data_IF_120829691739
#
_entry.id   IF_120829691739
#
_cell.length_a   1.000
_cell.length_b   1.000
_cell.length_c   1.000
_cell.angle_alpha   90.00
_cell.angle_beta   90.00
_cell.angle_gamma   90.00
#
_symmetry.space_group_name_H-M   'P 1'
#
loop_
_entity.id
_entity.type
_entity.pdbx_description
1 polymer ?
#
# COMPACT_ATOMS: atom_id res chain seq x y z
N UNK A 1 -5.83 -16.55 -4.73
CA UNK A 1 -4.27 -17.74 -4.09
C UNK A 1 -4.39 -17.30 -2.47
N UNK A 2 -3.92 -18.24 -1.58
CA UNK A 2 -3.57 -18.32 -0.56
C UNK A 2 -2.55 -16.74 -0.54
N UNK A 3 -1.62 -16.29 -1.18
CA UNK A 3 -0.64 -15.25 -1.36
C UNK A 3 -1.18 -14.10 -0.94
N UNK A 4 -2.92 -13.87 -1.52
CA UNK A 4 -3.14 -12.44 -1.20
C UNK A 4 -4.17 -12.90 -0.04
N UNK A 5 -4.44 -13.89 0.87
CA UNK A 5 -5.02 -13.92 2.05
C UNK A 5 -3.59 -14.13 3.44
N UNK A 6 -2.67 -13.62 3.20
CA UNK A 6 -1.32 -13.42 4.23
C UNK A 6 -0.90 -12.08 3.98
N UNK A 7 -1.35 -11.16 4.00
CA UNK A 7 -1.17 -9.92 3.58
C UNK A 7 0.50 -9.68 4.44
N UNK A 8 0.79 -9.97 5.60
CA UNK A 8 2.37 -9.79 6.28
C UNK A 8 3.34 -10.79 5.28
N UNK A 9 3.16 -11.73 5.00
CA UNK A 9 3.91 -12.99 4.24
C UNK A 9 4.37 -11.91 2.74
N UNK A 10 2.87 -11.38 2.00
CA UNK A 10 3.13 -11.61 0.93
C UNK A 10 3.93 -10.08 0.65
N UNK A 11 3.41 -9.03 1.62
CA UNK A 11 4.30 -7.59 1.92
C UNK A 11 5.76 -7.44 2.18
N UNK A 12 5.60 -8.83 3.05
CA UNK A 12 7.28 -8.54 3.28
C UNK A 12 8.39 -9.40 1.73
N UNK A 13 7.69 -10.35 1.30
CA UNK A 13 8.27 -10.47 0.04
C UNK A 13 8.53 -9.47 -1.19
N UNK A 14 7.08 -8.31 -0.65
CA UNK A 14 7.52 -7.37 -1.93
C UNK A 14 8.32 -5.79 -0.63
N UNK A 15 9.15 -6.26 -0.24
CA UNK A 15 9.58 -5.08 0.11
C UNK A 15 11.36 -5.57 -0.07
N UNK A 16 11.84 -4.37 -1.55
CA UNK A 16 12.59 -3.99 -2.21
C UNK A 16 14.29 -4.06 -0.93
N UNK A 17 14.54 -4.83 -0.46
CA UNK A 17 15.75 -4.65 0.35
C UNK A 17 15.48 -3.90 2.22
N UNK A 18 14.19 -4.10 2.05
CA UNK A 18 13.92 -2.77 3.43
C UNK A 18 13.97 -3.58 4.46
N UNK A 19 14.73 -3.61 5.65
CA UNK A 19 14.60 -3.98 6.90
C UNK A 19 13.97 -3.18 8.27
N UNK A 20 12.90 -3.86 8.95
CA UNK A 20 12.23 -3.21 9.75
C UNK A 20 12.72 -3.44 11.06
N UNK A 21 12.79 -2.60 11.95
CA UNK A 21 13.87 -2.49 13.49
C UNK A 21 12.38 -2.63 14.60
N UNK A 22 12.48 -4.48 14.72
CA UNK A 22 11.39 -4.63 15.76
C UNK A 22 11.47 -4.71 17.36
N UNK A 23 12.38 -3.73 17.41
CA UNK A 23 12.69 -4.10 19.03
C UNK A 23 11.75 -2.90 19.61
N UNK A 24 11.79 -1.78 19.25
CA UNK A 24 10.64 -0.96 20.43
C UNK A 24 9.50 -0.39 19.91
N UNK A 25 9.20 -0.43 18.57
CA UNK A 25 7.64 -0.14 17.58
C UNK A 25 7.68 -1.33 16.39
N UNK A 26 6.14 -1.92 16.78
CA UNK A 26 6.09 -2.86 15.75
C UNK A 26 5.43 -2.33 14.44
N UNK A 27 6.08 -2.44 13.53
CA UNK A 27 5.20 -2.12 12.13
C UNK A 27 4.06 -2.90 12.33
N UNK A 28 3.63 -1.62 11.33
CA UNK A 28 2.07 -2.41 11.05
C UNK A 28 1.37 -2.11 9.59
N UNK A 29 0.33 -2.48 9.19
CA UNK A 29 -0.33 -3.00 7.91
C UNK A 29 -1.09 -1.67 8.01
N UNK A 30 -1.12 -0.39 6.91
CA UNK A 30 -1.99 -0.05 6.68
C UNK A 30 -2.63 0.40 5.15
N UNK A 31 -3.79 0.83 4.71
CA UNK A 31 -4.80 1.25 3.92
C UNK A 31 -4.27 2.57 3.33
N UNK A 32 -3.39 2.53 2.19
CA UNK A 32 -2.90 3.76 1.25
C UNK A 32 -4.45 4.88 1.17
N UNK A 33 -5.43 4.02 0.34
CA UNK A 33 -6.73 4.57 0.21
C UNK A 33 -7.57 3.98 1.63
N UNK A 34 -7.63 5.15 2.67
CA UNK A 34 -8.50 4.85 4.26
C UNK A 34 -9.93 4.19 3.42
N UNK A 35 -10.06 2.50 4.72
CA UNK A 35 -11.41 2.05 4.28
C UNK A 35 -12.50 3.18 4.64
N UNK A 36 -12.17 4.08 5.28
CA UNK A 36 -13.52 4.84 5.97
C UNK A 36 -13.81 6.30 5.48
N UNK A 37 -12.84 6.46 4.00
CA UNK A 37 -13.11 7.94 3.94
C UNK A 37 -14.80 8.37 3.77
N UNK A 38 -15.05 8.91 4.72
CA UNK A 38 -16.31 9.70 4.33
C UNK A 38 -17.43 8.79 3.46
N UNK A 39 -17.08 7.76 3.46
CA UNK A 39 -18.72 6.87 2.95
C UNK A 39 -18.70 5.86 3.42
N UNK A 40 -19.80 5.57 3.61
CA UNK A 40 -20.44 4.33 4.22
C UNK A 40 -21.25 3.03 2.52
N UNK A 41 -20.14 3.51 1.50
CA UNK A 41 -20.32 2.32 0.12
C UNK A 41 -19.23 1.42 0.41
N UNK A 42 -20.04 0.79 0.54
CA UNK A 42 -19.57 -1.44 0.58
C UNK A 42 -18.76 -1.76 -0.51
N UNK A 43 -19.02 -1.10 -1.15
CA UNK A 43 -18.36 -1.17 -2.62
C UNK A 43 -17.19 -0.52 -2.76
N UNK A 44 -16.73 0.86 -2.08
CA UNK A 44 -15.53 1.82 -2.17
C UNK A 44 -14.79 0.43 -1.24
N UNK A 45 -15.38 0.04 0.02
CA UNK A 45 -14.69 -0.57 1.22
C UNK A 45 -14.17 -1.56 0.48
N UNK A 46 -14.80 -2.54 -0.41
CA UNK A 46 -14.32 -3.71 -1.06
C UNK A 46 -13.21 -3.69 -1.86
N UNK A 47 -12.95 -2.74 -2.33
CA UNK A 47 -12.35 -2.12 -3.83
C UNK A 47 -10.63 -1.69 -3.17
N UNK A 48 -10.66 -1.17 -2.02
CA UNK A 48 -9.73 -0.40 -1.23
C UNK A 48 -9.15 -1.68 -0.06
N UNK A 49 -9.69 -2.71 0.25
CA UNK A 49 -8.82 -3.89 0.90
C UNK A 49 -8.55 -4.88 0.71
N UNK A 50 -7.53 -4.46 -0.42
CA UNK A 50 -6.72 -5.04 -1.58
C UNK A 50 -5.41 -5.39 -1.02
N UNK A 51 -4.54 -6.46 -1.00
CA UNK A 51 -3.00 -6.27 -0.87
C UNK A 51 -2.70 -5.39 -1.73
N UNK A 52 -2.93 -4.91 -3.02
CA UNK A 52 -2.36 -3.47 -3.60
C UNK A 52 -2.13 -2.59 -2.99
N UNK A 53 -3.27 -2.77 -2.27
CA UNK A 53 -3.29 -1.07 -1.70
C UNK A 53 -2.66 -0.96 -0.11
N UNK A 54 -2.38 -2.26 0.21
CA UNK A 54 -1.87 -1.71 1.69
C UNK A 54 0.12 -1.69 1.53
N UNK A 55 0.53 -1.45 2.70
CA UNK A 55 1.38 -1.00 3.06
C UNK A 55 2.10 -1.35 4.41
N UNK A 56 3.60 -1.82 4.93
CA UNK A 56 3.76 -2.10 6.06
C UNK A 56 4.18 -0.87 6.18
N UNK A 57 4.15 0.03 7.43
CA UNK A 57 4.52 1.50 8.07
C UNK A 57 5.27 1.16 9.11
N UNK A 58 5.92 1.87 9.48
CA UNK A 58 6.81 1.69 11.61
C UNK A 58 5.47 2.68 12.40
N UNK A 59 5.41 1.97 13.45
CA UNK A 59 4.78 2.85 14.64
C UNK A 59 4.77 4.39 14.39
N UNK A 60 3.98 4.78 14.50
CA UNK A 60 3.48 6.21 14.61
C UNK A 60 3.19 6.75 13.42
N UNK A 61 3.18 6.20 11.88
CA UNK A 61 3.21 6.40 10.87
C UNK A 61 1.39 6.14 10.99
N UNK A 62 0.62 6.45 10.70
CA UNK A 62 -0.96 6.40 10.23
C UNK A 62 -1.83 7.19 9.85
N UNK A 63 -1.89 6.61 8.54
CA UNK A 63 -2.71 7.73 7.07
C UNK A 63 -4.09 7.75 7.87
N UNK A 64 -5.04 6.62 8.74
CA UNK A 64 -6.29 6.42 9.51
C UNK A 64 -6.67 8.16 9.64
N UNK A 65 -5.94 8.14 10.79
CA UNK A 65 -6.05 9.55 11.24
C UNK A 65 -5.64 10.58 10.30
N UNK A 66 -5.40 10.74 9.56
CA UNK A 66 -5.27 11.89 8.25
C UNK A 66 -6.45 11.89 7.38
N UNK A 67 -7.35 13.13 7.65
CA UNK A 67 -8.26 12.68 6.45
C UNK A 67 -8.49 14.07 5.42
N UNK A 68 -7.36 13.76 4.92
CA UNK A 68 -7.21 14.23 3.54
C UNK A 68 -6.70 13.22 2.95
N UNK A 69 -6.38 13.42 1.38
CA UNK A 69 -6.05 12.46 0.08
C UNK A 69 -4.84 11.61 0.62
N UNK A 70 -4.01 10.68 0.25
CA UNK A 70 -2.62 10.04 0.36
C UNK A 70 -1.83 11.26 -0.27
N UNK A 71 -2.36 11.29 -1.38
CA UNK A 71 -1.07 12.39 -1.87
C UNK A 71 -0.72 13.29 -1.03
N UNK A 72 -2.08 14.35 -0.84
CA UNK A 72 -1.72 15.23 0.00
C UNK A 72 -0.83 15.13 1.37
N UNK A 73 -1.14 13.66 2.30
CA UNK A 73 -0.18 13.40 3.11
C UNK A 73 0.79 13.45 2.85
N UNK A 74 1.47 12.70 1.90
CA UNK A 74 2.61 12.19 1.48
C UNK A 74 3.33 13.96 0.63
N UNK A 75 2.21 14.63 0.25
CA UNK A 75 3.50 16.08 0.37
C UNK A 75 3.23 17.17 1.56
N UNK A 76 2.69 16.65 2.73
CA UNK A 76 2.16 17.13 3.64
C UNK A 76 4.00 16.27 4.88
N UNK A 77 4.17 15.33 4.54
CA UNK A 77 5.42 14.59 5.21
C UNK A 77 6.18 14.39 3.78
N UNK A 78 7.16 14.59 2.87
CA UNK A 78 7.97 14.28 2.34
C UNK A 78 9.22 13.23 2.80
N UNK A 79 9.37 13.39 4.25
CA UNK A 79 10.39 12.21 4.21
C UNK A 79 9.85 10.97 4.46
N UNK A 80 8.42 11.00 4.23
CA UNK A 80 8.24 9.63 5.07
C UNK A 80 7.72 8.99 3.21
N UNK A 81 7.93 9.34 1.73
CA UNK A 81 8.10 8.79 0.60
C UNK A 81 8.81 7.39 0.55
N UNK A 82 10.35 7.58 1.24
CA UNK A 82 10.80 6.19 0.79
C UNK A 82 10.40 5.34 1.86
N UNK A 83 9.16 5.46 2.84
CA UNK A 83 8.94 4.49 3.53
C UNK A 83 7.32 3.88 2.65
N UNK A 84 7.28 4.23 1.81
CA UNK A 84 6.45 3.50 0.66
C UNK A 84 6.83 2.88 -0.68
N UNK A 85 6.40 1.77 -0.64
CA UNK A 85 6.55 0.82 -1.92
C UNK A 85 5.85 1.02 -3.21
N UNK A 86 6.12 0.83 -4.28
CA UNK A 86 5.48 1.20 -5.42
C UNK A 86 4.60 1.82 -5.89
N UNK A 87 5.13 3.20 -5.59
CA UNK A 87 4.32 4.25 -5.58
C UNK A 87 4.60 4.88 -7.16
N UNK A 88 3.05 5.84 -7.34
CA UNK A 88 3.44 6.47 -8.41
C UNK A 88 4.34 7.97 -7.93
N UNK A 89 3.87 8.47 -9.10
CA UNK A 89 4.99 9.87 -8.99
C UNK A 89 3.75 10.95 -8.30
N UNK A 90 4.05 12.26 -7.30
CA UNK A 90 3.36 12.90 -6.78
C UNK A 90 2.41 13.37 -8.06
N UNK A 91 2.69 14.33 -8.85
CA UNK A 91 2.36 14.49 -10.13
C UNK A 91 1.46 13.73 -10.61
N UNK A 92 1.53 12.33 -10.65
CA UNK A 92 0.76 11.50 -11.23
C UNK A 92 -0.94 11.72 -11.08
N UNK A 93 -1.78 11.51 -12.25
CA UNK A 93 -3.10 11.21 -12.34
C UNK A 93 -3.66 10.12 -11.81
N UNK A 94 -2.88 9.12 -11.56
CA UNK A 94 -3.42 7.91 -10.86
C UNK A 94 -3.81 7.88 -9.42
N UNK A 95 -3.23 9.39 -8.96
CA UNK A 95 -3.85 9.31 -7.74
C UNK A 95 -5.18 10.06 -7.66
N UNK A 96 -5.81 10.30 -8.35
CA UNK A 96 -7.45 10.79 -8.40
C UNK A 96 -8.37 10.12 -8.44
N UNK A 97 -7.70 8.43 -8.16
CA UNK A 97 -8.84 7.49 -8.50
C UNK A 97 -7.94 6.33 -7.68
N UNK A 98 -9.16 5.45 -6.34
CA UNK A 98 -8.51 4.77 -5.76
C UNK A 98 -8.34 3.22 -6.44
N UNK A 99 -9.22 3.55 -7.61
CA UNK A 99 -9.22 2.39 -8.60
C UNK A 99 -8.12 2.42 -9.61
N UNK A 100 -7.47 3.28 -10.17
CA UNK A 100 -6.38 3.17 -10.96
C UNK A 100 -5.00 3.18 -10.22
N UNK A 101 -5.17 3.54 -8.83
CA UNK A 101 -3.56 4.02 -7.88
C UNK A 101 -3.53 2.16 -7.87
N UNK A 102 -4.91 1.38 -7.16
CA UNK A 102 -4.59 0.18 -6.26
C UNK A 102 -4.11 -0.64 -8.17
N UNK A 103 -4.81 -0.20 -9.57
CA UNK A 103 -4.07 -1.19 -10.27
C UNK A 103 -2.86 -0.96 -10.63
N UNK A 104 -2.42 0.63 -10.25
CA UNK A 104 -1.05 0.59 -10.43
C UNK A 104 0.27 0.17 -10.26
N UNK A 105 -0.47 -0.19 -8.33
CA UNK A 105 0.61 -1.00 -7.21
C UNK A 105 0.32 -2.32 -7.77
N UNK A 106 -0.56 -3.05 -8.30
CA UNK A 106 -0.95 -4.13 -8.61
C UNK A 106 -0.16 -4.66 -10.19
N UNK A 107 -0.17 -4.01 -11.09
CA UNK A 107 0.65 -4.19 -11.76
C UNK A 107 2.10 -4.52 -10.64
N UNK A 108 2.92 -3.66 -10.72
CA UNK A 108 4.29 -2.95 -10.04
C UNK A 108 4.58 -4.16 -9.29
N UNK A 109 3.23 -4.86 -8.43
CA UNK A 109 3.70 -5.45 -7.26
C UNK A 109 3.94 -6.95 -8.10
N UNK A 110 2.81 -7.31 -9.12
CA UNK A 110 3.27 -8.25 -9.61
C UNK A 110 4.16 -8.67 -10.41
N UNK A 111 4.73 -7.80 -11.50
CA UNK A 111 6.00 -7.73 -11.94
C UNK A 111 7.40 -8.14 -11.23
N UNK A 112 7.42 -7.77 -9.71
CA UNK A 112 8.44 -7.85 -8.88
C UNK A 112 8.17 -9.07 -8.52
N UNK A 113 6.93 -9.49 -8.41
CA UNK A 113 7.21 -10.85 -8.18
C UNK A 113 7.48 -11.57 -8.85
N UNK A 114 7.22 -11.69 -10.01
CA UNK A 114 7.81 -12.39 -11.03
C UNK A 114 8.70 -12.48 -11.22
N UNK A 115 9.78 -11.42 -11.73
CA UNK A 115 10.89 -11.05 -11.97
C UNK A 115 11.62 -11.24 -10.77
N UNK A 116 11.63 -11.34 -8.95
CA UNK A 116 11.90 -11.42 -8.03
C UNK A 116 12.21 -12.99 -7.76
N UNK A 117 11.45 -13.83 -7.56
CA UNK A 117 10.97 -14.89 -6.80
C UNK A 117 10.23 -16.07 -8.32
N UNK A 118 10.35 -15.34 -9.54
CA UNK A 118 9.72 -16.29 -10.43
C UNK A 118 8.35 -16.87 -10.25
N UNK A 119 7.10 -16.12 -9.55
CA UNK A 119 6.26 -16.69 -8.95
C UNK A 119 4.90 -15.05 -9.93
N UNK A 120 4.05 -16.50 -10.28
CA UNK A 120 3.33 -15.66 -11.48
C UNK A 120 1.74 -16.14 -10.37
N UNK A 121 0.97 -15.11 -10.62
CA UNK A 121 -0.33 -14.85 -9.78
C UNK A 121 -1.32 -14.97 -10.77
N UNK A 122 -2.55 -15.54 -10.80
CA UNK A 122 -3.53 -15.93 -11.62
C UNK A 122 -4.58 -15.16 -10.41
N UNK A 123 -4.83 -13.98 -11.51
CA UNK A 123 -5.68 -12.58 -10.32
C UNK A 123 -6.10 -12.20 -12.03
#
# INVERSE_FOLDING_TARGET
SNFTWQPWFALKMLQPGRAFNFTENKPHIDHIFPMNRGSDNENYQNEVDVLWNFQILPAGVNLYKWNKSPKEFLLAHPELKEKFDFMPDLESEVWNSHTDFIQYRKKLMITYLKDRYDISLNL
#
